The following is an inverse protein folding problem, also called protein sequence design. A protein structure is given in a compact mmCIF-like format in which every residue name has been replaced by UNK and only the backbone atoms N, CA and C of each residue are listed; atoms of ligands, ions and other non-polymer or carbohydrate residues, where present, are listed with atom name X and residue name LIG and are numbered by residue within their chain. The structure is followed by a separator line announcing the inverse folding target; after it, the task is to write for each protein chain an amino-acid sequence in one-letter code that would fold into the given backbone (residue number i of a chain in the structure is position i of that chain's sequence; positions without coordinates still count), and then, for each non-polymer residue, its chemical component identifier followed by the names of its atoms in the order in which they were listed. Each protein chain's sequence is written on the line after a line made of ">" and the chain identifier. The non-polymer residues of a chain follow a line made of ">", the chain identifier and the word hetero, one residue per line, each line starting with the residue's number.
data_IF_880938964803
#
_entry.id   IF_880938964803
#
_cell.length_a   1.000
_cell.length_b   1.000
_cell.length_c   1.000
_cell.angle_alpha   90.00
_cell.angle_beta   90.00
_cell.angle_gamma   90.00
#
_symmetry.space_group_name_H-M   'P 1'
#
loop_
_entity.id
_entity.type
_entity.pdbx_description
1 polymer ?
#
# COMPACT_ATOMS: atom_id res chain seq x y z
N UNK A 1 9.75 -19.07 -20.11
CA UNK A 1 8.69 -18.15 -19.38
C UNK A 1 9.39 -16.86 -19.74
N UNK A 2 9.09 -15.88 -20.73
CA UNK A 2 9.58 -14.55 -20.86
C UNK A 2 8.40 -13.68 -20.28
N UNK A 3 9.12 -12.70 -19.00
CA UNK A 3 8.79 -11.86 -18.78
C UNK A 3 8.50 -10.61 -19.28
N UNK A 4 6.99 -10.02 -19.51
CA UNK A 4 6.59 -9.19 -20.31
C UNK A 4 8.03 -7.83 -19.66
N UNK A 5 8.54 -7.44 -20.36
CA UNK A 5 9.17 -5.85 -20.34
C UNK A 5 7.93 -5.02 -19.42
N UNK A 6 8.91 -4.84 -18.58
CA UNK A 6 7.94 -3.14 -17.55
C UNK A 6 7.90 -2.06 -18.38
N UNK A 7 6.19 -2.23 -18.83
CA UNK A 7 5.91 -1.04 -19.71
C UNK A 7 5.93 0.26 -18.81
N UNK A 8 7.22 0.94 -18.94
CA UNK A 8 7.47 2.24 -18.52
C UNK A 8 5.53 3.05 -18.99
N UNK A 9 5.31 3.86 -18.05
CA UNK A 9 4.39 5.19 -18.19
C UNK A 9 4.97 6.29 -17.92
N UNK A 10 4.83 7.04 -18.96
CA UNK A 10 4.80 8.28 -19.05
C UNK A 10 4.18 9.26 -18.01
N UNK A 11 5.12 10.08 -16.78
CA UNK A 11 4.03 10.87 -15.99
C UNK A 11 3.99 12.06 -17.18
N UNK A 12 2.80 12.74 -16.71
CA UNK A 12 2.07 13.91 -17.57
C UNK A 12 1.61 15.06 -16.22
N UNK A 13 1.83 16.30 -16.36
CA UNK A 13 0.86 17.40 -15.84
C UNK A 13 -0.29 17.80 -15.83
N UNK A 14 -0.97 18.44 -15.57
CA UNK A 14 -2.10 19.38 -15.90
C UNK A 14 -1.36 20.60 -16.79
N UNK A 15 -2.33 20.66 -18.25
CA UNK A 15 -2.15 21.18 -18.96
C UNK A 15 -2.59 22.95 -18.84
N UNK A 16 -2.29 23.80 -19.09
CA UNK A 16 -3.36 25.07 -19.28
C UNK A 16 -5.02 24.65 -19.82
N UNK A 17 -5.25 23.97 -20.73
CA UNK A 17 -6.80 23.97 -20.67
C UNK A 17 -6.97 21.68 -20.21
N UNK A 18 -8.28 22.14 -19.64
CA UNK A 18 -8.95 20.96 -19.40
C UNK A 18 -8.63 19.46 -20.47
N UNK A 19 -8.22 19.51 -21.74
CA UNK A 19 -7.88 18.54 -22.31
C UNK A 19 -6.40 18.97 -23.01
N UNK A 20 -5.48 19.19 -22.33
CA UNK A 20 -4.40 19.05 -22.38
C UNK A 20 -3.41 19.17 -20.94
N UNK A 21 -1.80 18.02 -21.60
CA UNK A 21 -1.15 17.52 -20.15
C UNK A 21 0.13 18.13 -20.74
N UNK A 22 1.22 18.13 -20.04
CA UNK A 22 2.30 18.16 -20.21
C UNK A 22 3.28 16.77 -19.63
N UNK A 23 3.63 16.89 -21.03
CA UNK A 23 4.64 15.82 -21.12
C UNK A 23 6.05 16.34 -21.71
N UNK A 24 6.97 16.00 -20.86
CA UNK A 24 8.13 16.46 -20.63
C UNK A 24 8.88 17.89 -20.94
N UNK A 25 7.79 18.73 -20.56
CA UNK A 25 7.59 20.43 -20.67
C UNK A 25 6.98 20.83 -21.78
N UNK A 26 6.26 19.43 -22.89
CA UNK A 26 5.85 20.22 -23.89
C UNK A 26 3.74 19.99 -23.30
N UNK A 27 3.42 20.79 -24.37
CA UNK A 27 2.04 20.83 -24.28
C UNK A 27 1.48 19.84 -25.31
N UNK A 28 0.79 18.47 -25.01
CA UNK A 28 0.42 17.88 -25.54
C UNK A 28 -1.31 17.30 -24.99
N UNK A 29 -2.05 16.93 -26.24
CA UNK A 29 -3.18 16.51 -26.14
C UNK A 29 -2.91 15.12 -25.88
N UNK A 30 -3.73 14.62 -25.14
CA UNK A 30 -3.85 12.38 -25.22
C UNK A 30 -4.46 12.25 -26.92
N UNK A 31 -4.19 10.78 -27.33
CA UNK A 31 -4.22 10.75 -28.20
C UNK A 31 -5.68 10.16 -28.16
N UNK A 32 -5.72 10.37 -29.76
CA UNK A 32 -7.91 10.29 -29.85
C UNK A 32 -8.28 9.11 -29.04
N UNK A 33 -9.53 8.86 -28.56
CA UNK A 33 -10.28 8.14 -27.91
C UNK A 33 -10.08 7.71 -26.72
N UNK A 34 -8.69 8.66 -26.16
CA UNK A 34 -8.39 8.49 -24.75
C UNK A 34 -9.14 9.01 -23.41
N UNK A 35 -9.36 8.46 -22.62
CA UNK A 35 -10.18 9.16 -21.63
C UNK A 35 -9.31 9.09 -20.31
N UNK A 36 -9.77 10.00 -19.97
CA UNK A 36 -9.36 9.80 -18.47
C UNK A 36 -9.98 9.12 -17.10
N UNK A 37 -9.12 8.57 -16.67
CA UNK A 37 -9.50 7.30 -15.70
C UNK A 37 -8.89 8.46 -14.20
N UNK A 38 -9.65 8.57 -13.35
CA UNK A 38 -9.48 9.08 -12.04
C UNK A 38 -8.85 8.06 -10.82
N UNK A 39 -7.85 8.57 -9.92
CA UNK A 39 -7.85 7.68 -8.96
C UNK A 39 -8.89 7.18 -8.17
N UNK A 40 -9.33 5.82 -7.74
CA UNK A 40 -10.12 5.74 -6.84
C UNK A 40 -10.05 3.95 -6.53
N UNK A 41 -10.39 3.35 -8.06
CA UNK A 41 -10.18 1.66 -8.26
C UNK A 41 -8.97 1.27 -7.85
N UNK A 42 -8.14 0.67 -7.32
CA UNK A 42 -7.25 -0.11 -7.48
C UNK A 42 -6.96 -1.20 -8.25
N UNK A 43 -8.16 -2.25 -8.65
CA UNK A 43 -8.10 -3.55 -9.20
C UNK A 43 -8.25 -2.42 -10.57
N UNK A 44 -8.87 -1.14 -10.27
CA UNK A 44 -8.92 -1.14 -12.27
C UNK A 44 -7.73 -0.28 -12.85
N UNK A 45 -6.93 0.35 -12.09
CA UNK A 45 -5.82 1.62 -12.32
C UNK A 45 -4.41 0.08 -12.45
N UNK A 46 -4.45 -0.91 -11.89
CA UNK A 46 -3.19 -1.68 -11.31
C UNK A 46 -4.10 -2.64 -12.45
N UNK A 47 -5.03 -3.10 -13.68
CA UNK A 47 -5.08 -3.71 -14.56
C UNK A 47 -4.78 -3.13 -15.97
N UNK A 48 -5.54 -1.61 -15.67
CA UNK A 48 -5.35 -0.87 -16.65
C UNK A 48 -3.65 -0.23 -17.41
N UNK A 49 -2.68 -0.32 -16.36
CA UNK A 49 -1.37 -0.17 -16.49
C UNK A 49 -0.25 -1.44 -16.95
N UNK A 50 -1.28 -2.99 -16.68
CA UNK A 50 -0.93 -3.78 -16.74
C UNK A 50 -0.89 -4.25 -18.28
N UNK A 51 -2.07 -4.08 -19.13
CA UNK A 51 -3.08 -4.40 -20.20
C UNK A 51 -2.51 -3.92 -21.51
N UNK A 52 -1.60 -2.37 -21.09
CA UNK A 52 -1.04 -1.32 -22.05
C UNK A 52 -0.39 0.03 -21.28
N UNK A 53 -0.20 1.05 -22.61
CA UNK A 53 0.53 2.04 -22.16
C UNK A 53 -0.96 2.99 -21.68
N UNK A 54 -0.25 3.72 -20.50
CA UNK A 54 -1.01 4.79 -20.26
C UNK A 54 -0.24 6.20 -19.79
N UNK A 55 -0.66 7.16 -19.41
CA UNK A 55 0.05 8.26 -19.16
C UNK A 55 -0.68 8.33 -18.01
N UNK A 56 0.08 8.78 -16.95
CA UNK A 56 -0.17 9.22 -15.37
C UNK A 56 -0.27 10.27 -15.04
N UNK A 57 -1.32 10.74 -14.95
CA UNK A 57 -1.36 12.64 -14.48
C UNK A 57 -0.46 12.19 -12.75
N UNK A 58 0.22 13.69 -12.67
CA UNK A 58 0.13 13.83 -11.36
C UNK A 58 0.56 15.10 -10.66
N UNK A 59 0.47 15.47 -9.97
CA UNK A 59 0.50 16.61 -9.30
C UNK A 59 1.52 16.59 -7.72
N UNK A 60 1.80 17.79 -7.73
CA UNK A 60 3.00 18.10 -6.88
C UNK A 60 2.32 18.56 -5.09
N UNK A 61 2.13 17.93 -4.71
CA UNK A 61 1.37 18.75 -3.26
C UNK A 61 2.45 18.83 -2.10
N UNK A 62 2.94 20.00 -2.01
CA UNK A 62 4.07 20.27 -0.80
C UNK A 62 5.42 19.69 -1.23
N UNK A 63 5.61 18.34 -0.32
CA UNK A 63 6.57 17.99 -0.71
C UNK A 63 6.47 16.32 -1.43
N UNK A 64 5.82 16.25 -1.91
CA UNK A 64 5.11 14.89 -2.01
C UNK A 64 4.40 14.74 -3.47
N UNK A 65 4.40 13.75 -4.60
CA UNK A 65 4.18 13.76 -5.33
C UNK A 65 2.42 12.88 -5.78
N UNK A 66 1.32 13.34 -5.70
CA UNK A 66 0.44 12.66 -5.50
C UNK A 66 -0.12 12.72 -7.05
N UNK A 67 -0.71 11.31 -7.56
CA UNK A 67 -1.46 10.66 -8.54
C UNK A 67 -2.80 10.67 -8.87
N UNK A 68 -3.05 11.76 -9.35
CA UNK A 68 -4.48 12.17 -9.40
C UNK A 68 -5.38 10.79 -10.38
N UNK A 69 -4.90 10.27 -11.46
CA UNK A 69 -5.37 9.27 -12.21
C UNK A 69 -4.14 8.72 -13.41
N UNK A 70 -4.99 8.40 -14.20
CA UNK A 70 -4.33 8.13 -15.87
C UNK A 70 -5.13 8.10 -17.27
N UNK A 71 -4.48 8.53 -18.46
CA UNK A 71 -5.39 8.66 -19.52
C UNK A 71 -4.51 7.55 -20.07
N UNK A 72 -5.94 6.58 -20.78
CA UNK A 72 -5.94 5.41 -21.67
C UNK A 72 -6.82 5.56 -22.50
N UNK A 73 -6.66 4.63 -23.58
CA UNK A 73 -8.22 4.37 -24.62
C UNK A 73 -9.30 4.05 -23.32
N UNK A 74 -10.35 4.71 -23.98
CA UNK A 74 -11.72 4.47 -23.51
C UNK A 74 -12.57 3.37 -23.71
N UNK A 75 -12.33 2.44 -24.59
CA UNK A 75 -12.70 1.70 -25.03
C UNK A 75 -12.09 0.02 -23.64
N UNK A 76 -11.16 0.45 -23.75
CA UNK A 76 -9.68 -0.50 -22.56
C UNK A 76 -10.82 -0.20 -20.96
N UNK A 77 -11.15 1.23 -20.96
CA UNK A 77 -11.47 1.19 -19.39
C UNK A 77 -13.08 0.93 -19.09
N UNK A 78 -13.66 0.88 -20.19
CA UNK A 78 -14.89 0.55 -20.33
C UNK A 78 -15.18 -1.26 -19.91
N UNK A 79 -14.25 -1.78 -21.00
CA UNK A 79 -14.00 -3.25 -20.44
C UNK A 79 -13.46 -3.93 -19.77
N UNK A 80 -12.25 -3.16 -18.44
CA UNK A 80 -12.09 -3.85 -17.60
C UNK A 80 -12.84 -3.54 -16.59
N UNK A 81 -13.64 -1.97 -16.42
CA UNK A 81 -14.92 -2.01 -15.75
C UNK A 81 -16.19 -2.47 -15.65
N UNK A 82 -16.26 -3.53 -17.29
CA UNK A 82 -17.17 -4.24 -17.12
C UNK A 82 -16.85 -5.61 -16.70
N UNK A 83 -15.89 -6.14 -16.65
CA UNK A 83 -15.21 -7.13 -15.96
C UNK A 83 -15.41 -7.39 -14.53
N UNK A 84 -14.65 -6.27 -14.17
CA UNK A 84 -14.64 -6.07 -12.48
C UNK A 84 -15.70 -6.18 -12.10
N UNK A 85 -17.29 -5.00 -12.56
CA UNK A 85 -18.58 -5.39 -12.16
C UNK A 85 -18.81 -6.99 -11.97
N UNK A 86 -18.88 -7.60 -13.29
CA UNK A 86 -19.13 -8.80 -13.35
C UNK A 86 -18.75 -9.79 -12.20
N UNK A 87 -17.36 -9.42 -12.08
CA UNK A 87 -16.50 -9.79 -11.14
C UNK A 87 -17.20 -9.87 -9.53
N UNK A 88 -17.33 -8.07 -9.19
CA UNK A 88 -17.57 -8.43 -8.17
C UNK A 88 -19.43 -8.52 -7.60
N UNK A 89 -20.19 -8.72 -8.96
CA UNK A 89 -21.53 -9.18 -8.81
C UNK A 89 -21.54 -11.02 -8.19
N UNK A 90 -20.45 -11.35 -8.71
CA UNK A 90 -20.91 -12.94 -8.30
C UNK A 90 -20.61 -12.58 -6.49
N UNK A 91 -21.47 -14.02 -6.06
CA UNK A 91 -21.62 -13.51 -4.64
C UNK A 91 -21.06 -15.07 -4.43
N UNK A 92 -19.98 -15.21 -5.03
CA UNK A 92 -18.47 -16.21 -4.40
C UNK A 92 -17.39 -15.70 -3.99
N UNK A 93 -17.25 -13.76 -4.58
CA UNK A 93 -16.32 -12.85 -4.68
C UNK A 93 -16.65 -12.51 -3.04
N UNK A 94 -18.08 -12.28 -2.86
CA UNK A 94 -18.38 -11.65 -1.60
C UNK A 94 -18.32 -12.41 0.06
N UNK A 95 -18.48 -14.02 -0.81
CA UNK A 95 -17.82 -14.67 0.23
C UNK A 95 -16.82 -15.13 0.02
N UNK A 96 -15.72 -14.94 -0.52
CA UNK A 96 -14.45 -14.67 -0.37
C UNK A 96 -13.53 -13.77 0.57
N UNK A 97 -14.20 -12.07 0.24
CA UNK A 97 -14.09 -11.10 0.95
C UNK A 97 -14.47 -11.54 2.45
N UNK A 98 -15.46 -12.32 2.69
CA UNK A 98 -15.81 -12.23 4.57
C UNK A 98 -15.36 -13.12 4.67
N UNK A 99 -14.58 -14.10 3.98
CA UNK A 99 -13.69 -15.49 5.13
C UNK A 99 -12.01 -14.92 4.99
N UNK A 100 -11.85 -14.40 4.12
CA UNK A 100 -10.69 -13.53 4.26
C UNK A 100 -10.48 -12.58 5.79
N UNK A 101 -11.53 -11.92 5.66
CA UNK A 101 -11.73 -10.46 7.11
C UNK A 101 -11.93 -11.38 8.72
N UNK A 102 -12.74 -12.59 8.71
CA UNK A 102 -12.49 -13.69 9.34
C UNK A 102 -11.63 -14.06 9.97
N UNK A 103 -10.66 -14.16 8.78
CA UNK A 103 -9.53 -15.20 8.65
C UNK A 103 -8.34 -14.32 9.70
N UNK A 104 -8.23 -12.93 9.11
CA UNK A 104 -7.70 -12.02 9.79
C UNK A 104 -7.68 -11.55 11.16
N UNK A 105 -9.32 -11.53 11.60
CA UNK A 105 -9.72 -11.15 12.70
C UNK A 105 -9.34 -12.49 13.75
N UNK A 106 -9.23 -13.72 13.46
CA UNK A 106 -9.22 -15.05 14.06
C UNK A 106 -7.35 -14.57 14.32
N UNK A 107 -6.04 -14.01 13.20
CA UNK A 107 -4.79 -13.92 13.14
C UNK A 107 -4.66 -13.00 13.57
N UNK A 108 -5.49 -11.93 14.21
CA UNK A 108 -5.25 -10.61 15.18
C UNK A 108 -5.47 -11.31 16.32
N UNK A 109 -6.39 -12.18 16.72
CA UNK A 109 -6.78 -12.52 18.64
C UNK A 109 -5.27 -13.39 18.45
N UNK A 110 -5.33 -14.35 17.69
CA UNK A 110 -3.95 -15.00 18.29
C UNK A 110 -2.64 -14.48 18.08
N UNK A 111 -2.35 -13.23 17.30
CA UNK A 111 -1.43 -12.50 17.61
C UNK A 111 -1.35 -11.87 18.91
N UNK A 112 -2.36 -11.22 19.50
CA UNK A 112 -2.60 -10.68 20.90
C UNK A 112 -2.21 -11.58 21.82
N UNK A 113 -2.58 -12.75 21.47
CA UNK A 113 -2.55 -13.59 22.67
C UNK A 113 -1.01 -13.97 23.00
N UNK A 114 -0.62 -14.18 21.94
CA UNK A 114 1.15 -14.71 21.54
C UNK A 114 2.20 -13.14 22.00
N UNK A 115 1.76 -12.12 21.57
CA UNK A 115 2.07 -11.06 21.90
C UNK A 115 1.78 -10.54 23.48
N UNK A 116 0.92 -10.56 23.77
CA UNK A 116 0.75 -10.70 25.00
C UNK A 116 1.86 -11.38 26.38
N UNK A 117 2.44 -13.05 26.07
CA UNK A 117 2.76 -13.86 26.20
C UNK A 117 4.04 -13.66 26.47
N UNK A 118 4.61 -12.94 25.04
CA UNK A 118 6.23 -12.29 24.72
C UNK A 118 6.36 -11.54 25.70
N UNK A 119 6.01 -10.35 25.89
CA UNK A 119 5.76 -9.41 26.83
C UNK A 119 5.98 -10.07 28.49
N UNK A 120 5.34 -11.12 28.70
CA UNK A 120 4.94 -11.49 29.95
C UNK A 120 6.41 -12.09 30.13
N UNK A 121 6.94 -12.68 29.45
CA UNK A 121 8.28 -13.86 28.85
C UNK A 121 9.44 -13.09 29.21
N UNK A 122 9.30 -11.48 28.38
CA UNK A 122 10.32 -10.71 28.52
C UNK A 122 10.56 -9.92 29.93
N UNK A 123 9.23 -9.46 30.32
CA UNK A 123 9.32 -8.96 32.06
C UNK A 123 10.44 -9.63 32.62
N UNK A 124 10.04 -10.91 32.63
CA UNK A 124 10.69 -11.76 33.30
C UNK A 124 10.73 -12.05 34.50
N UNK A 125 9.81 -11.56 35.52
CA UNK A 125 9.88 -11.31 37.14
C UNK A 125 9.71 -12.39 37.63
N UNK A 126 10.07 -12.09 38.87
CA UNK A 126 10.38 -13.47 40.00
C UNK A 126 8.68 -13.85 40.20
N UNK A 127 8.68 -15.13 40.33
CA UNK A 127 7.10 -15.61 40.75
C UNK A 127 6.07 -14.97 41.40
N UNK A 128 6.95 -14.33 42.80
CA UNK A 128 6.01 -13.33 43.77
C UNK A 128 5.48 -12.04 42.88
N UNK A 129 5.44 -11.84 41.96
CA UNK A 129 5.20 -10.50 41.05
C UNK A 129 4.41 -11.05 39.69
N UNK A 130 3.51 -12.21 39.88
CA UNK A 130 3.22 -12.67 38.58
C UNK A 130 1.94 -11.79 38.32
N UNK A 131 1.22 -11.63 38.76
CA UNK A 131 0.33 -10.69 38.82
C UNK A 131 0.36 -9.45 38.49
N UNK A 132 1.55 -8.84 38.75
CA UNK A 132 1.75 -7.40 38.53
C UNK A 132 2.57 -7.97 36.86
N UNK A 133 3.28 -8.48 36.38
CA UNK A 133 3.76 -8.75 34.96
C UNK A 133 2.60 -8.92 34.21
N UNK A 134 1.20 -9.58 34.56
CA UNK A 134 -0.18 -10.01 33.89
C UNK A 134 -0.45 -8.84 33.37
N UNK A 135 -0.97 -7.89 34.69
CA UNK A 135 -1.70 -6.49 34.75
C UNK A 135 -0.87 -5.49 33.46
N UNK A 136 0.68 -5.75 33.83
CA UNK A 136 1.89 -4.84 32.71
C UNK A 136 1.58 -5.14 31.45
N UNK A 137 1.30 -6.67 31.00
CA UNK A 137 1.24 -7.34 29.75
C UNK A 137 -0.15 -6.51 29.43
N UNK A 138 -1.12 -6.69 30.25
CA UNK A 138 -2.24 -6.82 29.53
C UNK A 138 -2.78 -4.93 29.24
N UNK A 139 -1.97 -4.32 30.26
CA UNK A 139 -2.17 -2.80 29.66
C UNK A 139 -1.22 -2.28 28.32
N UNK A 140 0.29 -3.07 28.55
CA UNK A 140 1.25 -2.51 26.97
C UNK A 140 0.68 -3.22 25.97
N UNK A 141 -0.57 -4.75 26.13
CA UNK A 141 -1.06 -5.23 24.39
C UNK A 141 -2.14 -4.27 24.85
N UNK A 142 -3.12 -3.93 25.50
CA UNK A 142 -4.30 -2.58 25.16
C UNK A 142 -4.04 -1.30 24.28
N UNK A 143 -2.52 -1.13 24.94
CA UNK A 143 -1.77 0.22 24.48
C UNK A 143 -1.05 -0.08 22.94
N UNK A 144 -0.35 -1.56 22.73
CA UNK A 144 0.05 -1.67 21.63
C UNK A 144 -0.27 -2.32 20.29
N UNK A 145 -1.56 -2.85 20.98
CA UNK A 145 -2.89 -4.07 19.68
C UNK A 145 -3.21 -2.88 18.69
N UNK A 146 -4.35 -1.71 19.33
CA UNK A 146 -4.86 -0.81 18.74
C UNK A 146 -3.80 -0.08 17.80
N UNK A 147 -2.65 -0.29 16.67
CA UNK A 147 -2.12 0.29 15.90
C UNK A 147 -3.32 0.11 14.35
N UNK A 148 -4.68 0.66 14.67
CA UNK A 148 -5.21 0.60 13.79
C UNK A 148 -5.03 1.62 13.32
N UNK A 149 -4.17 2.91 13.85
CA UNK A 149 -3.16 3.90 13.03
C UNK A 149 -2.88 3.65 11.61
N UNK A 150 -3.43 3.75 10.51
CA UNK A 150 -2.93 3.09 9.17
C UNK A 150 -1.98 3.30 8.56
N UNK A 151 -1.18 3.29 9.53
CA UNK A 151 0.86 3.61 8.87
C UNK A 151 1.58 2.32 9.32
N UNK A 152 1.37 1.16 10.62
CA UNK A 152 1.93 0.41 10.82
C UNK A 152 1.53 -1.16 10.50
N UNK A 153 0.64 -1.08 9.65
CA UNK A 153 -0.25 -2.00 9.07
C UNK A 153 0.70 -2.56 8.02
N UNK A 154 2.04 -1.76 7.49
CA UNK A 154 2.51 -1.93 6.53
C UNK A 154 3.73 -2.17 6.92
N UNK A 155 4.36 -2.11 7.67
CA UNK A 155 5.65 -2.84 8.38
C UNK A 155 4.86 -4.23 9.14
N UNK A 156 5.05 -5.16 8.16
CA UNK A 156 5.00 -6.61 8.16
C UNK A 156 5.35 -6.95 9.99
N UNK A 157 4.58 -7.94 9.95
CA UNK A 157 4.51 -8.09 12.06
C UNK A 157 5.89 -8.86 11.42
N UNK A 158 6.85 -7.73 12.47
CA UNK A 158 8.14 -8.26 12.78
C UNK A 158 8.03 -9.03 13.93
N UNK A 159 8.20 -10.66 12.94
CA UNK A 159 8.60 -12.02 14.59
C UNK A 159 9.37 -11.13 15.88
N UNK A 160 8.91 -11.27 16.67
CA UNK A 160 8.96 -10.95 18.01
C UNK A 160 10.15 -11.52 18.12
N UNK A 161 10.54 -12.04 17.97
CA UNK A 161 12.52 -12.40 17.55
C UNK A 161 13.05 -11.45 16.90
N UNK A 162 12.62 -10.83 15.79
CA UNK A 162 13.31 -10.11 15.51
C UNK A 162 13.30 -8.19 16.05
N UNK A 163 12.84 -8.00 17.17
CA UNK A 163 13.11 -6.87 17.95
C UNK A 163 14.44 -6.76 18.40
N UNK A 164 15.16 -7.18 18.17
CA UNK A 164 16.79 -6.72 18.44
C UNK A 164 16.93 -5.16 18.37
N UNK A 165 17.84 -4.70 19.77
CA UNK A 165 17.93 -3.31 19.14
C UNK A 165 19.02 -2.93 18.77
N UNK A 166 18.20 -1.99 17.44
CA UNK A 166 18.86 -0.67 17.05
C UNK A 166 19.12 0.04 17.44
N UNK A 167 20.84 0.11 18.18
CA UNK A 167 21.14 0.96 19.17
C UNK A 167 20.84 2.40 17.97
N UNK A 168 20.79 3.60 18.18
CA UNK A 168 20.38 4.23 17.99
C UNK A 168 21.87 5.06 18.41
N UNK A 169 22.80 4.67 17.40
CA UNK A 169 24.16 5.31 17.24
C UNK A 169 24.45 6.31 16.24
N UNK A 170 24.39 7.45 16.25
CA UNK A 170 25.30 8.42 15.31
C UNK A 170 24.16 8.87 13.90
N UNK A 171 24.07 9.79 14.19
CA UNK A 171 23.40 10.91 13.18
C UNK A 171 24.58 11.24 12.40
N UNK A 172 24.29 11.20 10.66
CA UNK A 172 25.29 11.89 9.62
C UNK A 172 24.30 11.48 8.58
N UNK A 173 23.52 12.37 8.29
CA UNK A 173 23.51 12.67 6.94
C UNK A 173 24.45 12.90 6.03
N UNK A 174 23.86 11.75 4.95
CA UNK A 174 24.56 12.02 3.16
C UNK A 174 23.85 11.51 2.54
N UNK A 175 23.29 12.87 1.65
CA UNK A 175 23.15 12.30 -0.17
C UNK A 175 24.51 12.14 -0.68
N UNK A 176 24.15 10.94 -1.62
CA UNK A 176 24.93 10.63 -2.55
C UNK A 176 23.99 9.72 -3.32
N UNK A 177 23.98 10.10 -4.87
CA UNK A 177 24.13 9.63 -6.14
C UNK A 177 23.29 8.46 -6.43
N UNK A 178 22.31 8.79 -7.65
CA UNK A 178 22.09 8.01 -8.40
C UNK A 178 23.61 8.11 -9.59
N UNK A 179 23.99 6.69 -9.48
CA UNK A 179 25.14 6.57 -10.95
C UNK A 179 25.44 4.69 -10.84
N UNK A 180 25.54 4.16 -12.24
CA UNK A 180 25.93 2.90 -12.66
C UNK A 180 25.68 1.92 -12.49
N UNK A 181 25.49 1.08 -13.34
CA UNK A 181 25.98 -0.48 -13.31
C UNK A 181 24.55 -0.86 -13.66
N UNK A 182 24.20 -1.13 -14.31
CA UNK A 182 24.88 -2.24 -15.96
C UNK A 182 24.04 -1.37 -17.35
#
# INVERSE_FOLDING_TARGET
>A
MTQPAKTTHPQVWRGKTSNTVLLDGREVSPPTGWSFCPAGDPALTRRLKKTGICWILVHKRKNRLETLGLWTDSARIESIRRELTAERADPAYQKKLDSARKKREAEQEAYVIEFRQAVIDFLAFAPRYEDFARRLADAVTEQAVPVGSGTVARTERIPIRQIQVYEVTSGVFSQAKYSQNC
#
